data_IF_534921935169
#
_entry.id   IF_534921935169
#
_cell.length_a   1.000
_cell.length_b   1.000
_cell.length_c   1.000
_cell.angle_alpha   90.00
_cell.angle_beta   90.00
_cell.angle_gamma   90.00
#
_symmetry.space_group_name_H-M   'P 1'
#
loop_
_entity.id
_entity.type
_entity.pdbx_description
1 polymer ?
#
# COMPACT_ATOMS: atom_id res chain seq x y z
N UNK A 1 10.96 21.53 2.62
CA UNK A 1 9.66 20.94 2.11
C UNK A 1 9.33 19.38 2.82
N UNK A 2 9.70 18.93 4.02
CA UNK A 2 8.79 17.53 4.12
C UNK A 2 8.02 17.56 5.43
N UNK A 3 8.01 19.28 6.15
CA UNK A 3 7.98 18.92 7.50
C UNK A 3 6.90 20.53 7.77
N UNK A 4 5.60 20.82 6.63
CA UNK A 4 4.26 21.71 6.89
C UNK A 4 2.98 20.35 7.23
N UNK A 5 2.42 20.73 8.57
CA UNK A 5 1.23 19.91 8.40
C UNK A 5 0.89 19.96 7.27
N UNK A 6 0.81 20.65 6.09
CA UNK A 6 -0.23 20.90 4.81
C UNK A 6 0.07 20.05 4.16
N UNK A 7 1.01 19.92 3.75
CA UNK A 7 1.92 19.07 2.93
C UNK A 7 1.82 17.40 3.30
N UNK A 8 0.99 16.98 4.68
CA UNK A 8 0.55 16.07 4.98
C UNK A 8 -0.41 15.76 4.91
N UNK A 9 -1.76 17.36 5.43
CA UNK A 9 -2.75 16.84 5.41
C UNK A 9 -3.20 16.73 3.72
N UNK A 10 -2.28 17.23 2.66
CA UNK A 10 -2.80 16.88 1.31
C UNK A 10 -2.54 15.92 0.48
N UNK A 11 -1.22 15.15 1.00
CA UNK A 11 -0.76 13.78 1.00
C UNK A 11 -1.76 12.85 1.55
N UNK A 12 -2.56 13.12 2.93
CA UNK A 12 -3.43 12.00 3.39
C UNK A 12 -4.53 12.23 2.33
N UNK A 13 -4.96 13.50 1.92
CA UNK A 13 -6.56 12.89 1.27
C UNK A 13 -5.66 12.86 -0.28
N UNK A 14 -5.14 12.98 -0.82
CA UNK A 14 -5.26 12.16 -2.36
C UNK A 14 -4.89 10.87 -1.60
N UNK A 15 -4.10 10.03 -0.53
CA UNK A 15 -4.32 8.65 -0.78
C UNK A 15 -5.54 7.98 -0.11
N UNK A 16 -6.36 9.08 0.76
CA UNK A 16 -7.71 8.94 0.86
C UNK A 16 -8.70 8.64 -0.62
N UNK A 17 -8.61 9.71 -1.36
CA UNK A 17 -9.24 9.55 -2.77
C UNK A 17 -8.79 8.75 -3.58
N UNK A 18 -7.88 7.86 -3.64
CA UNK A 18 -7.07 6.85 -4.33
C UNK A 18 -7.54 5.55 -3.68
N UNK A 19 -7.85 5.19 -2.30
CA UNK A 19 -8.17 4.22 -1.93
C UNK A 19 -9.75 3.80 -1.60
N UNK A 20 -10.62 5.04 -1.91
CA UNK A 20 -11.81 4.95 -1.84
C UNK A 20 -12.30 4.55 -3.42
N UNK A 21 -11.69 4.56 -4.13
CA UNK A 21 -12.02 3.77 -5.42
C UNK A 21 -12.06 2.61 -5.56
N UNK A 22 -10.98 1.58 -4.51
CA UNK A 22 -10.86 0.30 -4.50
C UNK A 22 -12.67 -0.22 -3.78
N UNK A 23 -13.34 0.78 -3.02
CA UNK A 23 -14.98 0.45 -3.04
C UNK A 23 -15.11 -0.71 -4.26
N UNK A 24 -15.31 0.52 -5.56
CA UNK A 24 -15.60 -0.36 -6.57
C UNK A 24 -15.27 -0.89 -7.45
N UNK A 25 -13.62 -1.06 -7.83
CA UNK A 25 -12.80 -1.72 -8.32
C UNK A 25 -11.70 -1.81 -7.22
N UNK A 26 -11.54 -3.26 -6.67
CA UNK A 26 -10.92 -3.94 -5.50
C UNK A 26 -9.73 -4.15 -6.47
N UNK A 27 -10.11 -4.87 -7.65
CA UNK A 27 -9.15 -5.66 -8.51
C UNK A 27 -7.80 -4.75 -9.18
N UNK A 28 -8.02 -3.51 -9.14
CA UNK A 28 -7.09 -2.28 -9.71
C UNK A 28 -5.60 -2.23 -9.81
N UNK A 29 -5.39 -2.57 -8.19
CA UNK A 29 -3.93 -2.46 -7.96
C UNK A 29 -3.31 -4.05 -8.31
N UNK A 30 -2.38 -3.66 -8.78
CA UNK A 30 -1.40 -4.88 -9.18
C UNK A 30 -0.61 -5.70 -7.96
N UNK A 31 -0.61 -6.48 -8.32
CA UNK A 31 0.37 -7.67 -6.90
C UNK A 31 1.65 -6.95 -6.79
N UNK A 32 1.36 -6.89 -5.85
CA UNK A 32 2.72 -6.26 -5.14
C UNK A 32 4.01 -7.14 -5.94
N UNK A 33 5.09 -6.74 -6.52
CA UNK A 33 6.15 -7.24 -7.23
C UNK A 33 6.71 -8.35 -6.52
N UNK A 34 7.39 -7.23 -5.42
CA UNK A 34 8.18 -8.29 -3.85
C UNK A 34 7.40 -9.02 -3.25
N UNK A 35 6.38 -9.64 -2.92
CA UNK A 35 5.74 -10.35 -2.80
C UNK A 35 5.22 -11.59 -3.66
N UNK A 36 5.13 -10.98 -5.36
CA UNK A 36 4.82 -11.87 -6.08
C UNK A 36 6.04 -12.73 -6.52
N UNK A 37 7.21 -12.20 -6.59
CA UNK A 37 9.07 -12.98 -6.72
C UNK A 37 8.68 -14.35 -5.59
N UNK A 38 8.05 -14.29 -4.61
CA UNK A 38 8.18 -15.13 -3.39
C UNK A 38 6.63 -15.80 -3.63
N UNK A 39 6.00 -15.68 -4.43
CA UNK A 39 4.70 -16.39 -4.57
C UNK A 39 3.48 -16.10 -4.20
N UNK A 40 3.45 -14.97 -3.05
CA UNK A 40 2.46 -14.55 -2.74
C UNK A 40 1.98 -13.12 -3.44
N UNK A 41 0.14 -13.97 -3.81
CA UNK A 41 -0.66 -13.22 -4.52
C UNK A 41 -1.68 -12.73 -4.02
N UNK A 42 -2.03 -12.65 -2.71
CA UNK A 42 -2.55 -12.18 -2.45
C UNK A 42 -2.71 -10.64 -1.68
N UNK A 43 -1.64 -9.86 -2.04
CA UNK A 43 -1.37 -8.74 -1.61
C UNK A 43 -1.24 -7.58 -3.03
N UNK A 44 -1.34 -6.81 -2.47
CA UNK A 44 -1.75 -5.59 -4.12
C UNK A 44 -1.43 -4.45 -3.24
N UNK A 45 -1.41 -3.85 -4.44
CA UNK A 45 -0.57 -2.23 -4.42
C UNK A 45 -1.48 -1.08 -4.88
N UNK A 46 -1.94 0.04 -4.46
CA UNK A 46 -1.57 1.24 -5.13
C UNK A 46 -0.70 2.13 -5.04
N UNK A 47 -0.08 2.98 -6.34
CA UNK A 47 1.28 3.91 -5.97
C UNK A 47 0.65 4.94 -6.21
N UNK A 48 1.17 5.66 -5.14
CA UNK A 48 0.13 6.98 -4.61
C UNK A 48 1.17 7.99 -4.63
N UNK A 49 2.58 8.34 -5.89
CA UNK A 49 3.66 9.05 -5.07
C UNK A 49 3.90 10.21 -4.36
N UNK A 50 4.67 9.96 -3.64
CA UNK A 50 5.55 8.93 -3.34
C UNK A 50 5.17 7.64 -2.82
N UNK A 51 3.96 7.51 -2.18
CA UNK A 51 3.34 6.50 -1.47
C UNK A 51 2.90 5.18 -2.35
N UNK A 52 3.02 4.03 -1.57
CA UNK A 52 2.59 2.76 -1.49
C UNK A 52 1.90 2.15 -0.58
N UNK A 53 0.63 1.71 -1.18
CA UNK A 53 -0.97 1.38 -0.35
C UNK A 53 -0.78 0.15 -0.38
N UNK A 54 -0.45 -0.86 0.33
CA UNK A 54 -0.49 -2.26 0.52
C UNK A 54 -2.18 -2.83 0.59
N UNK A 55 -2.65 -3.86 0.24
CA UNK A 55 -4.20 -3.69 1.14
C UNK A 55 -4.36 -5.67 -0.08
N UNK A 56 -5.17 -5.84 0.47
CA UNK A 56 -5.81 -6.95 0.35
C UNK A 56 -7.22 -7.15 0.40
N UNK A 57 -8.18 -8.30 -0.43
CA UNK A 57 -9.15 -8.58 -0.83
C UNK A 57 -9.49 -9.57 -0.19
N UNK A 58 -10.92 -9.50 0.71
CA UNK A 58 -10.99 -10.92 1.56
C UNK A 58 -12.88 -10.71 1.22
N UNK A 59 -13.48 -11.86 0.85
CA UNK A 59 -14.62 -11.64 0.35
C UNK A 59 -15.02 -9.86 -0.74
N UNK A 60 -16.12 -9.60 0.42
CA UNK A 60 -15.93 -8.19 -0.08
C UNK A 60 -15.95 -7.07 0.51
N UNK A 61 -14.91 -7.19 1.26
CA UNK A 61 -14.14 -6.29 2.03
C UNK A 61 -12.38 -5.85 1.55
N UNK A 62 -11.95 -4.96 1.15
CA UNK A 62 -10.83 -4.49 1.23
C UNK A 62 -10.06 -4.16 2.75
N UNK A 63 -8.80 -4.76 2.72
CA UNK A 63 -8.31 -4.62 3.81
C UNK A 63 -6.90 -3.61 3.66
N UNK A 64 -6.33 -2.01 3.74
CA UNK A 64 -5.38 -1.66 3.60
C UNK A 64 -4.77 -2.14 5.29
N UNK A 65 -3.34 -2.42 4.71
CA UNK A 65 -2.56 -3.35 5.76
C UNK A 65 -1.32 -2.30 6.05
N UNK A 66 -0.57 -1.47 4.95
CA UNK A 66 0.37 -0.45 4.60
C UNK A 66 0.45 0.22 4.14
N UNK A 67 0.66 1.83 4.47
CA UNK A 67 1.04 2.98 3.54
C UNK A 67 2.49 2.97 3.48
N UNK A 68 3.65 2.46 2.78
CA UNK A 68 4.62 2.60 2.73
C UNK A 68 5.26 3.77 1.78
N UNK A 69 6.44 4.51 1.82
CA UNK A 69 7.26 5.67 1.33
C UNK A 69 7.83 4.82 0.09
N UNK A 70 7.33 5.05 -0.85
CA UNK A 70 8.33 3.99 -2.20
C UNK A 70 9.96 4.53 -2.28
N UNK A 71 9.85 5.47 -1.65
CA UNK A 71 11.69 6.22 -1.78
C UNK A 71 12.27 5.07 -1.11
N UNK A 72 11.69 4.46 0.24
CA UNK A 72 12.70 3.41 0.96
C UNK A 72 12.61 1.96 0.23
N UNK A 73 13.69 1.19 0.61
CA UNK A 73 13.76 -0.26 0.76
C UNK A 73 11.93 -1.44 0.73
N UNK A 74 11.40 -1.07 -0.15
CA UNK A 74 9.76 -1.64 0.41
C UNK A 74 9.91 -3.19 0.53
N UNK A 75 11.21 -4.06 -0.71
CA UNK A 75 11.06 -5.13 0.23
C UNK A 75 11.99 -5.59 1.57
N UNK A 76 13.08 -5.02 1.79
CA UNK A 76 13.00 -4.77 3.61
C UNK A 76 12.30 -4.78 4.61
N UNK A 77 11.21 -3.56 4.25
CA UNK A 77 9.87 -3.55 5.24
C UNK A 77 9.41 -4.17 5.53
N UNK A 78 8.88 -5.19 4.14
CA UNK A 78 7.83 -6.16 4.15
C UNK A 78 8.42 -7.07 4.82
N UNK A 79 10.00 -7.94 4.63
CA UNK A 79 10.35 -8.81 4.96
C UNK A 79 10.86 -8.88 6.24
N UNK A 80 10.82 -7.60 6.70
CA UNK A 80 10.89 -7.10 8.26
C UNK A 80 9.76 -7.50 9.00
N UNK A 81 8.50 -7.17 8.51
CA UNK A 81 7.28 -7.57 8.91
C UNK A 81 6.56 -9.06 8.96
N UNK A 82 7.49 -9.87 7.92
CA UNK A 82 6.64 -11.08 7.83
C UNK A 82 7.65 -11.86 9.28
N UNK A 83 9.09 -11.52 9.58
CA UNK A 83 9.98 -12.27 10.41
C UNK A 83 9.45 -11.53 11.55
N UNK A 84 8.68 -10.37 12.04
CA UNK A 84 8.65 -10.35 13.10
C UNK A 84 6.96 -10.57 13.88
N UNK A 85 6.53 -11.21 12.83
CA UNK A 85 4.61 -11.88 13.02
C UNK A 85 5.23 -13.55 13.75
N UNK A 86 6.43 -13.68 14.04
CA UNK A 86 6.72 -15.08 15.07
C UNK A 86 6.45 -14.67 16.58
#
# INVERSE_FOLDING_TARGET
FAHSPSAAKDNLGKIKTRVSALYSFPQRGRIVPELKEHGILQYRELIVPPWRVIYRISGQSVYVLSVIDSRRNVEDILLQRLVREK
#
